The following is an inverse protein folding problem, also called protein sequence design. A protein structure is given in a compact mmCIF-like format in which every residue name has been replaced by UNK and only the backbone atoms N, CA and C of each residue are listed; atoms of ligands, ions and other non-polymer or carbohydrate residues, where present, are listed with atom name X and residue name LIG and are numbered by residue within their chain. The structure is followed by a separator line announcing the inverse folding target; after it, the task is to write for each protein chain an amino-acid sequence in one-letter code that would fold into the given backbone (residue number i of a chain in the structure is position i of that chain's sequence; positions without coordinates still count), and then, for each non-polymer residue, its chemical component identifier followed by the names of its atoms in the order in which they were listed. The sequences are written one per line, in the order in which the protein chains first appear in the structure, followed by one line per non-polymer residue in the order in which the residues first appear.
data_IF_365433071531
#
_entry.id   IF_365433071531
#
_cell.length_a   1.000
_cell.length_b   1.000
_cell.length_c   1.000
_cell.angle_alpha   90.00
_cell.angle_beta   90.00
_cell.angle_gamma   90.00
#
_symmetry.space_group_name_H-M   'P 1'
#
loop_
_entity.id
_entity.type
_entity.pdbx_description
1 polymer ?
#
# COMPACT_ATOMS: atom_id res chain seq x y z
N UNK A 1 19.29 5.12 33.09
CA UNK A 1 18.43 3.82 31.68
C UNK A 1 19.55 3.24 31.89
N UNK A 2 18.75 2.01 31.96
CA UNK A 2 19.66 0.75 32.19
C UNK A 2 20.26 0.12 30.87
N UNK A 3 21.15 -0.13 30.52
CA UNK A 3 21.70 -0.69 29.29
C UNK A 3 21.40 -1.83 28.81
N UNK A 4 20.37 -2.54 29.45
CA UNK A 4 19.44 -3.32 28.78
C UNK A 4 18.32 -3.42 28.02
N UNK A 5 17.83 -1.76 28.89
CA UNK A 5 16.71 -1.41 27.95
C UNK A 5 16.85 -0.78 26.63
N UNK A 6 18.54 -0.05 26.86
CA UNK A 6 18.79 0.39 25.31
C UNK A 6 19.30 -0.65 24.41
N UNK A 7 19.59 -2.01 24.81
CA UNK A 7 19.96 -3.05 24.05
C UNK A 7 18.94 -3.57 23.76
N UNK A 8 17.45 -3.65 24.00
CA UNK A 8 16.38 -4.27 23.69
C UNK A 8 15.53 -3.22 23.07
N UNK A 9 15.95 -1.85 23.05
CA UNK A 9 14.99 -0.93 22.16
C UNK A 9 15.86 -0.77 20.49
N UNK A 10 17.35 -0.99 20.61
CA UNK A 10 17.92 -1.18 19.51
C UNK A 10 17.69 -2.33 19.01
N UNK A 11 17.34 -3.60 19.75
CA UNK A 11 17.07 -4.90 18.65
C UNK A 11 15.66 -4.84 18.01
N UNK A 12 14.63 -4.05 19.07
CA UNK A 12 13.32 -3.95 18.68
C UNK A 12 13.28 -3.48 17.36
N UNK A 13 14.01 -2.13 17.22
CA UNK A 13 14.39 -1.13 15.78
C UNK A 13 14.72 -2.08 14.42
N UNK A 14 15.91 -2.51 14.86
CA UNK A 14 16.55 -3.40 14.20
C UNK A 14 15.68 -4.93 13.68
N UNK A 15 14.61 -5.03 14.79
CA UNK A 15 13.83 -6.18 13.98
C UNK A 15 12.38 -5.51 13.17
N UNK A 16 12.53 -4.21 13.37
CA UNK A 16 11.40 -3.31 12.81
C UNK A 16 12.04 -3.40 11.03
N UNK A 17 13.14 -2.62 11.77
CA UNK A 17 14.46 -2.74 9.71
C UNK A 17 14.39 -3.68 8.85
N UNK A 18 14.64 -4.81 9.82
CA UNK A 18 14.51 -6.27 9.13
C UNK A 18 13.00 -6.59 8.53
N UNK A 19 12.48 -6.31 9.24
CA UNK A 19 11.02 -6.93 8.99
C UNK A 19 10.46 -6.03 7.50
N UNK A 20 10.59 -4.92 7.68
CA UNK A 20 10.50 -3.72 6.19
C UNK A 20 11.16 -3.80 5.46
N UNK A 21 12.31 -4.16 5.71
CA UNK A 21 13.76 -4.68 4.60
C UNK A 21 13.12 -5.60 3.54
N UNK A 22 12.69 -6.83 4.49
CA UNK A 22 12.56 -8.09 4.26
C UNK A 22 11.35 -7.94 3.31
N UNK A 23 9.94 -7.33 3.73
CA UNK A 23 8.75 -7.14 3.17
C UNK A 23 9.00 -6.57 1.73
N UNK A 24 9.27 -5.86 1.61
CA UNK A 24 9.59 -4.21 0.62
C UNK A 24 10.60 -5.65 -0.49
N UNK A 25 11.62 -6.31 -0.55
CA UNK A 25 12.41 -6.93 -0.73
C UNK A 25 11.69 -7.90 -1.16
N UNK A 26 10.58 -8.84 -0.72
CA UNK A 26 10.09 -9.71 -1.20
C UNK A 26 8.78 -9.36 -2.10
N UNK A 27 8.50 -8.17 -1.77
CA UNK A 27 7.30 -7.41 -2.31
C UNK A 27 7.98 -6.99 -3.98
N UNK A 28 8.91 -6.26 -3.93
CA UNK A 28 9.65 -6.16 -5.50
C UNK A 28 10.04 -7.19 -5.83
N UNK A 29 10.78 -8.76 -5.84
CA UNK A 29 10.77 -9.59 -6.40
C UNK A 29 9.29 -10.11 -7.05
N UNK A 30 8.18 -10.31 -5.90
CA UNK A 30 7.25 -10.70 -6.70
C UNK A 30 6.13 -9.67 -7.52
N UNK A 31 6.57 -8.43 -7.41
CA UNK A 31 6.33 -7.70 -8.70
C UNK A 31 6.82 -7.59 -9.73
N UNK A 32 8.43 -7.72 -9.93
CA UNK A 32 9.22 -7.94 -10.56
C UNK A 32 8.77 -9.38 -11.68
N UNK A 33 8.46 -10.32 -10.78
CA UNK A 33 8.50 -12.06 -11.36
C UNK A 33 6.87 -11.76 -12.20
N UNK A 34 5.93 -10.44 -11.63
CA UNK A 34 4.24 -10.43 -12.41
C UNK A 34 4.45 -9.70 -13.64
N UNK A 35 5.40 -8.61 -13.77
CA UNK A 35 5.73 -7.79 -14.72
C UNK A 35 4.69 -7.58 -15.82
N UNK A 36 4.76 -8.37 -16.73
CA UNK A 36 3.48 -8.46 -18.12
C UNK A 36 2.39 -8.81 -17.34
N UNK A 37 2.04 -9.36 -16.74
CA UNK A 37 0.98 -10.53 -16.20
C UNK A 37 -0.33 -9.62 -15.91
N UNK A 38 0.77 -8.62 -14.97
CA UNK A 38 0.17 -7.18 -14.04
C UNK A 38 -1.08 -6.70 -15.20
N UNK A 39 -0.33 -6.08 -16.17
CA UNK A 39 -1.17 -4.97 -17.48
C UNK A 39 -2.22 -5.85 -18.29
N UNK A 40 -2.31 -7.13 -18.25
CA UNK A 40 -3.00 -7.86 -18.49
C UNK A 40 -3.97 -8.06 -17.59
N UNK A 41 -3.99 -8.71 -16.39
CA UNK A 41 -5.00 -8.16 -15.19
C UNK A 41 -5.34 -7.24 -15.53
N UNK A 42 -4.75 -5.75 -15.55
CA UNK A 42 -6.05 -4.41 -15.93
C UNK A 42 -6.38 -4.56 -16.55
N UNK A 43 -6.02 -5.15 -18.26
CA UNK A 43 -7.06 -5.15 -19.34
C UNK A 43 -8.17 -5.46 -19.03
N UNK A 44 -8.62 -6.44 -18.42
CA UNK A 44 -9.76 -6.71 -17.67
C UNK A 44 -10.83 -6.35 -16.62
N UNK A 45 -10.29 -5.12 -16.47
CA UNK A 45 -11.18 -4.00 -15.73
C UNK A 45 -12.46 -3.75 -16.97
N UNK A 46 -13.13 -4.46 -17.11
CA UNK A 46 -14.40 -4.20 -17.23
C UNK A 46 -15.24 -3.75 -16.72
N UNK A 47 -16.52 -3.37 -17.02
CA UNK A 47 -17.54 -2.42 -16.58
C UNK A 47 -18.11 -3.58 -15.02
N UNK A 48 -17.51 -4.75 -15.21
CA UNK A 48 -17.99 -5.81 -14.03
C UNK A 48 -17.36 -5.20 -12.90
N UNK A 49 -17.77 -4.70 -11.95
CA UNK A 49 -17.56 -4.14 -10.56
C UNK A 49 -16.87 -5.59 -9.63
N UNK A 50 -17.48 -6.61 -9.78
CA UNK A 50 -17.13 -7.89 -8.63
C UNK A 50 -15.94 -8.10 -9.60
N UNK A 51 -15.64 -8.09 -11.03
CA UNK A 51 -14.24 -8.47 -11.42
C UNK A 51 -13.10 -7.62 -11.29
N UNK A 52 -13.89 -6.32 -10.86
CA UNK A 52 -12.83 -5.44 -10.53
C UNK A 52 -11.91 -5.44 -9.13
N UNK A 53 -12.89 -6.19 -8.32
CA UNK A 53 -12.84 -6.35 -7.05
C UNK A 53 -12.08 -7.60 -6.92
N UNK A 54 -12.35 -8.81 -7.85
CA UNK A 54 -11.40 -9.80 -7.65
C UNK A 54 -9.47 -9.49 -8.31
N UNK A 55 -10.25 -8.62 -9.16
CA UNK A 55 -8.06 -8.16 -9.90
C UNK A 55 -7.48 -7.24 -9.02
N UNK A 56 -8.46 -6.39 -8.15
CA UNK A 56 -8.04 -5.46 -6.84
C UNK A 56 -7.63 -6.16 -5.72
N UNK A 57 -7.84 -7.65 -5.36
CA UNK A 57 -7.72 -8.50 -4.55
C UNK A 57 -6.45 -9.23 -5.00
N UNK A 58 -6.66 -9.53 -6.53
CA UNK A 58 -4.98 -10.83 -6.64
C UNK A 58 -4.19 -9.54 -7.09
N UNK A 59 -4.18 -8.41 -7.80
CA UNK A 59 -2.70 -7.74 -7.99
C UNK A 59 -2.17 -7.19 -6.02
N UNK A 60 -3.15 -6.79 -5.48
CA UNK A 60 -2.43 -6.42 -3.98
C UNK A 60 -2.22 -7.58 -3.55
N UNK A 61 -2.37 -8.68 -4.03
CA UNK A 61 -2.35 -9.82 -2.90
C UNK A 61 -0.29 -10.31 -3.86
N UNK A 62 -0.39 -10.27 -4.83
CA UNK A 62 1.10 -10.37 -6.07
C UNK A 62 1.67 -9.38 -5.44
N UNK A 63 1.33 -8.19 -5.33
CA UNK A 63 2.41 -6.81 -4.87
C UNK A 63 2.58 -6.86 -3.71
N UNK A 64 2.20 -7.38 -2.64
CA UNK A 64 1.62 -7.10 -1.52
C UNK A 64 1.78 -5.71 -0.63
N UNK A 65 1.06 -5.18 -1.69
CA UNK A 65 1.03 -3.20 -1.38
C UNK A 65 0.02 -2.66 -1.98
N UNK A 66 -1.16 -2.59 -0.58
CA UNK A 66 -2.46 -1.80 -1.38
C UNK A 66 -2.43 -0.28 -1.59
N UNK A 67 -0.72 0.26 -0.69
CA UNK A 67 -1.25 1.44 -1.33
C UNK A 67 -0.16 1.46 -2.70
N UNK A 68 0.36 0.57 -2.98
CA UNK A 68 1.00 0.77 -4.87
C UNK A 68 -0.17 0.47 -5.42
N UNK A 69 -1.15 -0.60 -5.15
CA UNK A 69 -2.27 -0.83 -6.09
C UNK A 69 -3.43 0.28 -6.37
N UNK A 70 -3.74 1.09 -5.23
CA UNK A 70 -4.14 2.67 -4.65
C UNK A 70 -3.89 3.67 -5.79
N UNK A 71 -2.23 3.65 -5.51
CA UNK A 71 -1.62 4.74 -6.21
C UNK A 71 -2.01 4.46 -7.90
N UNK A 72 -1.84 3.22 -8.14
CA UNK A 72 -1.69 2.87 -9.41
C UNK A 72 -3.20 3.30 -10.09
N UNK A 73 -4.31 2.95 -9.13
CA UNK A 73 -6.01 3.42 -9.49
C UNK A 73 -6.05 4.70 -9.78
N UNK A 74 -5.05 5.60 -8.92
CA UNK A 74 -5.08 7.15 -9.06
C UNK A 74 -4.54 7.50 -10.66
N UNK A 75 -3.65 6.97 -10.90
CA UNK A 75 -3.00 7.29 -11.83
C UNK A 75 -3.66 7.08 -13.06
N UNK A 76 -3.94 5.78 -13.19
CA UNK A 76 -5.82 5.31 -14.08
C UNK A 76 -6.24 6.03 -14.41
N UNK A 77 -6.82 6.48 -12.85
CA UNK A 77 -7.83 7.52 -13.00
C UNK A 77 -7.51 8.95 -13.95
N UNK A 78 -6.63 9.31 -12.93
CA UNK A 78 -5.93 10.44 -13.73
C UNK A 78 -5.75 10.38 -15.09
N UNK A 79 -5.15 9.11 -15.74
CA UNK A 79 -4.99 9.49 -17.33
C UNK A 79 -6.13 8.93 -18.08
N UNK A 80 -7.21 8.77 -17.56
CA UNK A 80 -8.43 8.37 -17.66
C UNK A 80 -8.79 7.42 -18.50
N UNK A 81 -7.88 6.36 -18.22
CA UNK A 81 -7.43 4.52 -18.02
C UNK A 81 -8.78 3.96 -17.77
N UNK A 82 -9.55 4.74 -16.44
CA UNK A 82 -10.02 3.95 -15.59
C UNK A 82 -11.07 4.83 -15.20
N UNK A 83 -12.57 4.34 -15.02
CA UNK A 83 -14.06 4.86 -14.38
C UNK A 83 -13.99 4.78 -13.01
N UNK A 84 -14.43 6.13 -12.22
CA UNK A 84 -14.45 5.74 -10.72
C UNK A 84 -15.32 4.79 -10.63
N UNK A 85 -15.92 4.34 -11.04
CA UNK A 85 -17.02 3.05 -10.46
C UNK A 85 -15.53 1.64 -10.78
N UNK A 86 -14.84 1.38 -11.93
CA UNK A 86 -14.40 0.73 -11.86
C UNK A 86 -13.04 0.76 -10.16
N UNK A 87 -12.35 2.15 -10.32
CA UNK A 87 -11.42 3.00 -9.27
C UNK A 87 -12.34 1.71 -8.06
N UNK A 88 -13.18 2.25 -7.54
CA UNK A 88 -13.88 1.39 -6.26
C UNK A 88 -13.44 0.04 -6.20
N UNK A 89 -14.26 -0.72 -7.26
CA UNK A 89 -14.10 -1.97 -7.46
C UNK A 89 -12.93 -2.67 -6.67
N UNK A 90 -11.98 -1.93 -7.89
CA UNK A 90 -10.75 -2.25 -7.30
C UNK A 90 -9.44 -2.42 -6.16
N UNK A 91 -10.26 -0.44 -5.31
CA UNK A 91 -9.96 -0.58 -4.12
C UNK A 91 -10.40 -1.24 -2.98
N UNK A 92 -11.63 -1.26 -3.14
CA UNK A 92 -12.46 -2.56 -2.23
C UNK A 92 -11.45 -4.00 -2.45
N UNK A 93 -11.27 -4.43 -3.39
CA UNK A 93 -10.36 -5.62 -4.07
C UNK A 93 -9.33 -5.45 -3.16
N UNK A 94 -8.31 -4.33 -3.41
CA UNK A 94 -7.47 -3.68 -2.71
C UNK A 94 -6.96 -4.17 -1.19
N UNK A 95 -8.06 -3.93 -0.51
CA UNK A 95 -8.35 -4.18 1.33
C UNK A 95 -8.07 -5.32 1.09
N UNK A 96 -9.11 -6.26 0.74
CA UNK A 96 -8.85 -7.87 1.03
C UNK A 96 -7.36 -8.61 0.63
N UNK A 97 -7.41 -7.81 -0.93
CA UNK A 97 -5.73 -8.75 -0.75
C UNK A 97 -4.66 -8.13 0.11
N UNK A 98 -4.65 -6.98 0.96
CA UNK A 98 -3.62 -6.65 1.57
C UNK A 98 -3.78 -7.34 2.82
N UNK A 99 -5.03 -8.24 3.24
CA UNK A 99 -5.31 -9.48 4.41
C UNK A 99 -3.96 -10.65 4.09
N UNK A 100 -3.86 -11.23 2.66
CA UNK A 100 -3.07 -12.13 3.04
C UNK A 100 -1.72 -11.85 3.65
N UNK A 101 -0.98 -10.35 3.63
CA UNK A 101 0.43 -10.24 3.98
C UNK A 101 0.07 -10.60 5.53
N UNK A 102 -1.01 -10.54 6.66
CA UNK A 102 -1.43 -10.65 8.05
C UNK A 102 -1.25 -12.17 7.96
N UNK A 103 -1.64 -13.03 7.16
CA UNK A 103 -1.75 -14.64 7.24
C UNK A 103 -0.35 -14.89 6.84
N UNK A 104 0.87 -14.55 6.12
CA UNK A 104 2.03 -14.57 5.93
C UNK A 104 2.74 -14.52 7.50
N UNK A 105 2.76 -13.49 7.77
CA UNK A 105 3.37 -13.00 9.12
C UNK A 105 2.78 -13.64 10.69
N UNK A 106 1.32 -13.81 10.27
CA UNK A 106 0.84 -15.44 11.50
C UNK A 106 1.34 -16.71 11.26
N UNK A 107 1.68 -17.18 9.99
CA UNK A 107 2.32 -18.72 9.70
C UNK A 107 3.85 -18.25 10.03
N UNK A 108 4.58 -17.42 10.59
CA UNK A 108 5.70 -17.64 11.08
C UNK A 108 5.59 -17.74 12.42
N UNK A 109 4.36 -17.57 13.22
CA UNK A 109 3.70 -17.44 14.51
C UNK A 109 3.12 -18.87 15.12
N UNK A 110 3.11 -19.88 14.29
CA UNK A 110 2.80 -21.17 15.28
C UNK A 110 4.06 -21.55 16.36
N UNK A 111 2.70 -21.54 17.31
CA UNK A 111 3.74 -22.19 18.30
C UNK A 111 4.32 -23.54 18.06
N UNK A 112 5.17 -23.70 19.64
CA UNK A 112 5.88 -24.62 20.16
C UNK A 112 5.54 -26.33 18.69
N UNK A 113 4.20 -26.50 18.72
CA UNK A 113 4.41 -28.06 18.29
C UNK A 113 4.26 -28.46 16.88
N UNK A 114 4.53 -26.74 16.41
CA UNK A 114 4.76 -27.12 15.13
C UNK A 114 6.48 -26.70 14.78
N UNK A 115 7.66 -26.61 15.56
CA UNK A 115 8.77 -25.81 15.28
C UNK A 115 9.11 -26.14 14.19
N UNK A 116 9.22 -27.08 13.20
CA UNK A 116 9.61 -27.67 12.13
C UNK A 116 8.58 -27.19 11.41
N UNK A 117 7.27 -26.85 11.44
CA UNK A 117 6.79 -25.90 10.53
C UNK A 117 6.70 -24.35 10.38
N UNK A 118 6.99 -24.38 11.63
CA UNK A 118 7.75 -22.62 11.44
C UNK A 118 8.28 -21.75 10.05
N UNK A 119 8.08 -20.98 9.46
CA UNK A 119 8.83 -20.41 8.89
C UNK A 119 10.27 -19.54 9.17
N UNK A 120 9.72 -18.96 10.44
CA UNK A 120 10.96 -18.73 11.55
C UNK A 120 11.55 -19.40 11.13
N UNK A 121 11.66 -20.77 11.78
CA UNK A 121 13.46 -21.65 12.51
C UNK A 121 13.53 -21.64 10.80
N UNK A 122 13.31 -21.41 9.39
CA UNK A 122 14.20 -21.71 8.43
C UNK A 122 14.81 -20.15 8.07
N UNK A 123 14.23 -19.01 8.03
CA UNK A 123 14.43 -17.77 8.23
C UNK A 123 16.20 -17.65 7.77
N UNK A 124 17.39 -18.38 8.59
CA UNK A 124 18.37 -17.97 8.25
C UNK A 124 18.88 -18.20 7.13
N UNK A 125 18.36 -19.71 6.41
CA UNK A 125 18.74 -20.64 6.30
C UNK A 125 18.02 -20.14 4.33
N UNK A 126 16.92 -19.33 4.59
CA UNK A 126 16.69 -18.95 3.70
C UNK A 126 17.29 -17.56 2.93
N UNK A 127 17.63 -16.80 3.99
CA UNK A 127 18.48 -15.53 3.55
C UNK A 127 19.99 -16.03 3.48
N UNK A 128 20.42 -17.15 3.25
CA UNK A 128 21.74 -17.56 3.25
C UNK A 128 21.07 -18.14 1.50
N UNK A 129 20.57 -19.11 1.20
CA UNK A 129 20.29 -19.14 0.28
C UNK A 129 20.22 -18.53 -0.90
N UNK A 130 19.11 -17.26 -0.62
CA UNK A 130 18.76 -16.09 -1.55
C UNK A 130 19.63 -15.39 -1.89
N UNK A 131 20.32 -15.28 -0.64
CA UNK A 131 21.63 -14.52 -1.08
C UNK A 131 22.24 -14.99 -2.22
N UNK A 132 22.94 -16.26 -1.65
CA UNK A 132 23.40 -16.86 -3.05
C UNK A 132 22.94 -17.17 -4.21
N UNK A 133 21.73 -17.02 -4.12
CA UNK A 133 21.17 -16.99 -5.58
C UNK A 133 21.00 -15.52 -6.44
N UNK A 134 20.93 -14.31 -5.62
CA UNK A 134 21.17 -13.70 -6.37
C UNK A 134 22.58 -12.83 -6.42
N UNK A 135 23.53 -13.89 -5.68
CA UNK A 135 25.27 -13.30 -5.93
C UNK A 135 25.48 -13.72 -7.36
N UNK A 136 25.27 -15.39 -7.41
CA UNK A 136 25.03 -16.08 -8.73
C UNK A 136 24.75 -16.39 -9.93
N UNK A 137 23.75 -16.17 -9.71
CA UNK A 137 22.52 -16.32 -11.06
C UNK A 137 22.47 -14.69 -11.94
N UNK A 138 22.90 -15.68 -13.28
CA UNK A 138 23.28 -14.41 -14.40
C UNK A 138 21.48 -13.99 -14.99
N UNK A 139 20.59 -14.89 -14.34
CA UNK A 139 19.34 -14.78 -15.14
C UNK A 139 18.25 -13.40 -13.97
N UNK A 140 17.92 -12.85 -14.32
CA UNK A 140 17.10 -11.60 -13.65
C UNK A 140 15.58 -12.67 -13.17
N UNK A 141 15.23 -13.52 -13.65
CA UNK A 141 13.61 -14.27 -13.35
C UNK A 141 14.23 -15.28 -12.23
N UNK A 142 16.02 -15.60 -11.92
CA UNK A 142 16.15 -16.34 -10.85
C UNK A 142 16.39 -15.39 -9.76
N UNK A 143 17.02 -14.30 -10.21
CA UNK A 143 17.36 -13.30 -8.98
C UNK A 143 16.27 -13.07 -8.30
N UNK A 144 15.22 -12.32 -9.17
CA UNK A 144 13.79 -12.03 -8.67
C UNK A 144 13.53 -13.39 -7.42
N UNK A 145 13.39 -14.49 -8.17
CA UNK A 145 13.27 -15.61 -6.77
C UNK A 145 14.26 -15.71 -5.79
N UNK A 146 15.43 -15.35 -5.89
CA UNK A 146 16.29 -15.25 -4.96
C UNK A 146 15.82 -13.70 -3.75
N UNK A 147 15.09 -12.52 -4.64
CA UNK A 147 14.86 -11.42 -3.66
C UNK A 147 13.63 -11.90 -3.13
N UNK A 148 12.73 -12.50 -3.26
CA UNK A 148 11.70 -12.95 -2.81
C UNK A 148 12.39 -13.87 -1.22
N UNK A 149 12.90 -15.24 -1.57
CA UNK A 149 13.54 -16.08 -0.72
C UNK A 149 14.43 -15.35 0.46
N UNK A 150 15.15 -14.54 0.25
CA UNK A 150 15.63 -13.07 0.83
C UNK A 150 14.53 -12.55 1.58
N UNK A 151 13.77 -11.89 1.15
CA UNK A 151 12.30 -11.15 1.82
C UNK A 151 12.20 -12.27 2.79
N UNK A 152 11.68 -13.00 2.52
CA UNK A 152 10.83 -13.70 3.15
C UNK A 152 11.71 -14.10 4.41
N UNK A 153 13.11 -15.07 4.65
CA UNK A 153 14.15 -14.71 5.66
C UNK A 153 14.01 -13.85 6.59
N UNK A 154 14.24 -12.61 5.54
CA UNK A 154 14.48 -11.35 6.54
C UNK A 154 13.28 -10.86 7.28
N UNK A 155 12.07 -11.03 6.99
CA UNK A 155 10.95 -10.55 7.58
C UNK A 155 10.59 -11.66 8.93
N UNK A 156 10.63 -12.99 8.45
CA UNK A 156 10.68 -13.42 9.88
C UNK A 156 11.64 -13.12 10.65
N UNK A 157 13.03 -13.28 10.45
CA UNK A 157 14.11 -13.24 11.55
C UNK A 157 13.77 -11.63 12.07
N UNK A 158 13.31 -10.75 11.46
CA UNK A 158 12.63 -9.25 11.78
C UNK A 158 11.59 -9.58 12.88
N UNK A 159 10.47 -10.28 12.89
CA UNK A 159 9.67 -10.77 13.89
C UNK A 159 10.16 -11.02 15.14
N UNK A 160 11.15 -12.19 14.58
CA UNK A 160 11.94 -13.32 16.17
C UNK A 160 12.38 -12.33 16.14
N UNK A 161 13.36 -10.74 16.26
CA UNK A 161 14.26 -9.86 16.88
C UNK A 161 13.13 -8.84 17.62
N UNK A 162 12.06 -8.55 17.03
CA UNK A 162 10.92 -8.03 17.57
C UNK A 162 10.18 -8.62 18.72
N UNK A 163 9.86 -9.62 18.64
CA UNK A 163 9.57 -10.87 19.46
C UNK A 163 10.47 -11.20 20.57
N UNK A 164 11.62 -11.46 20.49
CA UNK A 164 12.78 -11.55 21.59
C UNK A 164 13.25 -10.28 22.25
N UNK A 165 13.23 -9.47 21.61
CA UNK A 165 13.46 -7.99 23.01
C UNK A 165 12.21 -7.29 23.56
N UNK A 166 10.86 -8.13 23.14
CA UNK A 166 10.23 -7.27 23.78
C UNK A 166 9.74 -8.46 25.08
N UNK A 167 9.98 -9.80 24.99
CA UNK A 167 9.82 -11.19 25.51
C UNK A 167 10.54 -10.78 26.98
N UNK A 168 11.23 -10.21 27.28
CA UNK A 168 11.70 -9.72 28.77
C UNK A 168 11.06 -9.30 29.62
N UNK A 169 10.02 -8.08 28.75
CA UNK A 169 9.00 -6.68 29.56
C UNK A 169 7.34 -7.27 29.47
N UNK A 170 7.46 -8.30 28.90
CA UNK A 170 5.77 -8.54 29.16
C UNK A 170 4.71 -8.49 29.97
N UNK A 171 5.31 -8.50 31.21
CA UNK A 171 4.67 -8.65 32.74
C UNK A 171 5.01 -6.94 33.15
N UNK A 172 5.57 -6.56 32.32
CA UNK A 172 5.66 -5.31 32.64
C UNK A 172 4.22 -4.25 33.22
N UNK A 173 3.91 -3.65 33.96
CA UNK A 173 2.81 -2.76 34.20
C UNK A 173 2.34 -1.68 32.73
N UNK A 174 3.21 -1.30 32.22
CA UNK A 174 3.10 -0.41 31.22
C UNK A 174 2.76 -0.68 29.78
N UNK A 175 2.53 -2.12 29.26
CA UNK A 175 2.20 -2.98 28.44
C UNK A 175 0.51 -3.29 28.98
N UNK A 176 0.02 -3.73 29.77
CA UNK A 176 -0.72 -4.35 29.95
C UNK A 176 -1.86 -2.55 30.35
N UNK A 177 -1.35 -1.80 31.02
CA UNK A 177 -2.33 -0.63 31.04
C UNK A 177 -2.17 0.19 29.98
N UNK A 178 -1.37 -0.01 29.35
CA UNK A 178 -1.13 0.68 27.76
C UNK A 178 -2.61 0.62 27.18
N UNK A 179 -2.21 -1.01 26.73
CA UNK A 179 -3.63 -1.52 25.89
C UNK A 179 -4.73 -1.63 26.72
N UNK A 180 -4.96 -1.68 27.92
CA UNK A 180 -6.40 -1.44 28.34
C UNK A 180 -6.76 0.02 28.48
N UNK A 181 -6.14 1.04 28.24
CA UNK A 181 -6.58 2.43 27.56
C UNK A 181 -6.98 2.52 26.29
N UNK A 182 -6.04 1.62 25.31
CA UNK A 182 -6.39 1.49 24.10
C UNK A 182 -7.34 0.58 23.92
N UNK A 183 -7.93 -0.20 25.01
CA UNK A 183 -9.07 -0.97 24.79
C UNK A 183 -10.32 -0.83 24.94
N UNK A 184 -10.31 0.64 26.04
CA UNK A 184 -11.38 1.10 26.84
C UNK A 184 -12.07 1.95 26.11
N UNK A 185 -11.13 2.91 25.12
CA UNK A 185 -11.36 3.96 24.34
C UNK A 185 -11.31 3.70 22.57
N UNK A 186 -12.61 3.16 22.04
CA UNK A 186 -12.38 2.94 20.54
C UNK A 186 -11.58 4.05 19.50
N UNK A 187 -12.25 5.39 19.61
CA UNK A 187 -11.46 6.29 19.27
C UNK A 187 -9.64 6.52 19.81
N UNK A 188 -9.37 5.84 20.64
CA UNK A 188 -7.96 6.07 21.16
C UNK A 188 -7.25 5.08 19.87
N UNK A 189 -7.74 4.00 19.92
CA UNK A 189 -7.14 2.83 19.67
C UNK A 189 -7.15 2.84 17.74
N UNK A 190 -8.45 3.43 17.44
CA UNK A 190 -8.59 3.86 16.09
C UNK A 190 -7.36 5.05 16.22
N UNK A 191 -7.55 5.97 16.52
CA UNK A 191 -6.12 7.03 16.17
C UNK A 191 -4.86 6.29 16.22
N UNK A 192 -4.62 5.46 17.39
CA UNK A 192 -2.99 4.81 17.29
C UNK A 192 -3.01 3.91 16.09
N UNK A 193 -3.61 3.34 15.14
CA UNK A 193 -3.62 2.53 14.14
C UNK A 193 -3.46 3.38 13.31
N UNK A 194 -4.20 4.56 12.92
CA UNK A 194 -4.30 5.57 11.92
C UNK A 194 -2.68 6.28 11.80
N UNK A 195 -2.00 6.83 13.47
CA UNK A 195 -0.94 7.63 13.05
C UNK A 195 0.51 6.37 12.87
N UNK A 196 -0.13 5.47 13.76
CA UNK A 196 1.07 4.19 12.75
C UNK A 196 1.40 4.06 11.67
N UNK A 197 0.28 4.18 11.09
CA UNK A 197 0.21 3.23 9.63
C UNK A 197 0.36 4.66 8.85
N UNK A 198 -0.11 5.88 9.04
CA UNK A 198 0.47 6.94 8.17
C UNK A 198 1.86 7.25 8.52
N UNK A 199 2.85 6.87 9.49
CA UNK A 199 3.83 7.36 9.88
C UNK A 199 4.85 6.57 8.21
N UNK A 200 4.59 5.03 8.79
CA UNK A 200 4.74 3.65 8.51
C UNK A 200 4.93 3.43 7.13
N UNK A 201 3.65 4.55 6.16
CA UNK A 201 3.00 4.12 5.01
C UNK A 201 3.03 2.90 4.97
N UNK A 202 2.70 2.02 5.73
CA UNK A 202 2.64 0.28 5.07
C UNK A 202 1.65 -0.36 6.49
N UNK A 203 0.52 -0.68 5.66
CA UNK A 203 -0.38 -1.02 6.12
C UNK A 203 -0.10 -2.82 6.84
N UNK A 204 0.85 -3.04 5.86
CA UNK A 204 1.62 -4.62 6.38
C UNK A 204 2.18 -4.55 7.25
N UNK A 205 3.21 -3.52 7.57
CA UNK A 205 4.10 -3.16 8.49
C UNK A 205 3.47 -3.42 10.17
N UNK A 206 2.34 -2.06 9.97
CA UNK A 206 1.74 -1.48 11.20
C UNK A 206 1.08 -3.08 11.89
N UNK A 207 0.44 -4.05 10.58
CA UNK A 207 -0.44 -5.35 11.28
C UNK A 207 1.12 -5.98 11.71
N UNK A 208 1.92 -6.08 11.32
CA UNK A 208 3.06 -7.06 11.25
C UNK A 208 3.56 -6.42 13.09
N UNK A 209 3.77 -5.65 13.01
CA UNK A 209 4.13 -4.92 14.80
C UNK A 209 2.46 -5.24 15.36
N UNK A 210 2.22 -5.31 15.15
CA UNK A 210 0.76 -5.37 16.72
C UNK A 210 0.39 -7.09 16.81
N UNK A 211 1.26 -7.78 15.82
CA UNK A 211 0.86 -9.27 15.33
C UNK A 211 1.89 -9.54 16.14
N UNK A 212 3.17 -9.32 16.53
CA UNK A 212 3.67 -9.28 17.36
C UNK A 212 3.89 -8.99 18.26
N UNK A 213 3.31 -7.94 18.76
CA UNK A 213 2.84 -7.74 20.34
C UNK A 213 1.83 -8.70 20.95
N UNK A 214 0.91 -8.75 20.09
CA UNK A 214 -0.07 -9.55 20.14
C UNK A 214 0.68 -11.33 20.75
N UNK A 215 1.99 -11.88 19.98
CA UNK A 215 2.41 -13.04 20.30
C UNK A 215 3.26 -13.61 21.52
N UNK A 216 3.23 -12.17 21.85
CA UNK A 216 3.75 -11.60 23.40
C UNK A 216 2.88 -11.91 24.34
N UNK A 217 1.73 -12.18 24.02
CA UNK A 217 0.53 -11.60 25.04
C UNK A 217 0.27 -10.66 25.85
N UNK A 218 1.08 -9.31 25.06
CA UNK A 218 0.49 -7.77 25.76
C UNK A 218 -0.79 -7.60 24.81
N UNK A 219 -1.16 -8.13 24.20
CA UNK A 219 -2.36 -6.95 23.12
C UNK A 219 -3.43 -7.49 23.77
N UNK A 220 -4.66 -6.75 24.11
CA UNK A 220 -6.25 -7.62 24.05
C UNK A 220 -6.98 -7.16 22.95
N UNK A 221 -7.90 -8.31 22.68
CA UNK A 221 -8.76 -8.20 21.64
C UNK A 221 -9.80 -6.69 21.07
N UNK A 222 -10.04 -6.42 22.51
CA UNK A 222 -10.88 -4.50 21.82
C UNK A 222 -9.58 -3.70 21.64
N UNK A 223 -7.84 -3.77 22.45
CA UNK A 223 -7.40 -2.98 21.86
C UNK A 223 -7.01 -3.39 20.50
N UNK A 224 -6.83 -4.36 19.69
CA UNK A 224 -6.23 -4.88 18.62
C UNK A 224 -7.53 -4.71 17.30
N UNK A 225 -8.29 -4.78 17.46
CA UNK A 225 -9.43 -4.41 17.01
C UNK A 225 -9.66 -3.19 16.43
N UNK A 226 -9.90 -2.21 17.25
CA UNK A 226 -9.48 -0.93 17.60
C UNK A 226 -8.05 -0.62 16.26
N UNK A 227 -7.07 -0.94 16.52
CA UNK A 227 -5.87 -0.55 16.01
C UNK A 227 -6.21 -0.76 15.00
N UNK A 228 -6.79 -2.36 14.60
CA UNK A 228 -7.08 -2.54 12.88
C UNK A 228 -7.19 -1.68 12.39
N UNK A 229 -8.60 -1.80 12.94
CA UNK A 229 -9.75 -0.49 12.07
C UNK A 229 -8.81 1.04 11.47
N UNK A 230 -8.08 1.50 12.63
CA UNK A 230 -7.02 2.77 12.40
C UNK A 230 -6.19 2.40 11.05
N UNK A 231 -5.62 1.05 11.36
CA UNK A 231 -4.72 0.80 10.28
C UNK A 231 -4.99 0.80 9.34
N UNK A 232 -6.45 0.61 8.68
CA UNK A 232 -7.00 0.27 7.60
C UNK A 232 -7.49 1.68 7.12
N UNK A 233 -7.35 2.48 8.05
CA UNK A 233 -7.91 4.19 7.66
C UNK A 233 -6.49 4.83 7.17
N UNK A 234 -5.46 4.49 8.17
CA UNK A 234 -4.34 5.55 7.64
C UNK A 234 -3.30 4.69 6.33
N UNK A 235 -4.11 3.76 5.77
CA UNK A 235 -3.55 3.08 4.72
C UNK A 235 -3.73 4.03 3.64
N UNK A 236 -4.91 4.94 3.92
CA UNK A 236 -5.65 5.37 2.86
C UNK A 236 -4.47 6.62 2.78
N UNK A 237 -3.50 7.47 3.53
CA UNK A 237 -2.72 8.62 3.44
C UNK A 237 -1.28 8.15 2.05
N UNK A 238 -1.51 6.93 1.52
CA UNK A 238 -0.70 7.15 0.60
C UNK A 238 -1.56 7.42 -0.67
N UNK A 239 -2.28 7.18 -0.58
CA UNK A 239 -3.21 7.61 -2.06
C UNK A 239 -3.47 8.99 -1.64
N UNK A 240 -3.79 9.52 -0.83
CA UNK A 240 -4.34 11.01 -0.63
C UNK A 240 -2.82 11.75 -1.18
N UNK A 241 -1.41 11.32 -0.54
CA UNK A 241 -0.35 11.54 -1.02
C UNK A 241 -0.31 12.04 -2.32
N UNK A 242 -0.50 10.66 -3.28
CA UNK A 242 -0.24 10.82 -4.54
C UNK A 242 -1.42 11.33 -5.52
N UNK A 243 -2.29 11.80 -4.65
CA UNK A 243 -3.08 12.14 -5.70
C UNK A 243 -3.39 13.81 -5.92
N UNK A 244 -2.44 14.08 -4.60
CA UNK A 244 -1.56 15.68 -4.19
C UNK A 244 -1.17 16.44 -6.40
N UNK A 245 -2.12 17.09 -6.75
CA UNK A 245 -1.78 17.90 -7.81
C UNK A 245 -2.09 16.77 -9.15
N UNK A 246 -2.96 16.37 -8.99
CA UNK A 246 -3.70 15.18 -9.42
C UNK A 246 -4.71 15.80 -10.44
N UNK A 247 -5.78 15.49 -11.34
CA UNK A 247 -7.28 15.79 -11.59
C UNK A 247 -7.92 15.56 -10.29
N UNK A 248 -9.11 15.97 -10.52
CA UNK A 248 -10.41 16.26 -9.46
C UNK A 248 -10.81 14.86 -9.21
N UNK A 249 -10.99 14.17 -10.64
CA UNK A 249 -11.28 12.80 -10.87
C UNK A 249 -10.32 11.91 -9.84
N UNK A 250 -9.20 12.08 -10.22
CA UNK A 250 -8.29 11.35 -9.46
C UNK A 250 -8.06 11.26 -7.93
N UNK A 251 -8.42 12.60 -6.87
CA UNK A 251 -8.79 12.65 -6.15
C UNK A 251 -9.74 12.19 -5.85
N UNK A 252 -10.93 12.25 -6.50
CA UNK A 252 -11.81 11.80 -5.85
C UNK A 252 -11.57 10.39 -5.93
N UNK A 253 -11.46 9.38 -6.49
CA UNK A 253 -10.84 8.34 -6.23
C UNK A 253 -9.99 7.66 -4.94
N UNK A 254 -9.42 8.94 -4.16
CA UNK A 254 -8.37 8.79 -3.28
C UNK A 254 -9.38 9.23 -1.87
N UNK A 255 -9.94 10.32 -2.31
CA UNK A 255 -11.37 9.79 -1.58
C UNK A 255 -12.44 9.17 -1.14
N UNK A 256 -12.61 8.19 -2.53
CA UNK A 256 -13.87 7.00 -2.05
C UNK A 256 -12.65 6.06 -1.35
N UNK A 257 -11.43 5.81 -1.37
CA UNK A 257 -10.71 4.78 -0.29
C UNK A 257 -11.03 5.58 0.78
N UNK A 258 -10.47 6.26 1.47
CA UNK A 258 -10.97 7.25 2.64
C UNK A 258 -12.21 6.42 3.17
N UNK A 259 -13.56 6.99 2.41
CA UNK A 259 -15.05 7.10 3.07
C UNK A 259 -15.09 5.42 2.79
N UNK A 260 -14.71 4.35 2.03
CA UNK A 260 -14.57 2.98 2.59
C UNK A 260 -14.42 2.61 4.12
N UNK A 261 -12.95 3.10 4.18
CA UNK A 261 -12.19 2.63 5.24
C UNK A 261 -13.28 2.91 6.42
N UNK A 262 -13.21 4.24 6.53
CA UNK A 262 -13.81 5.25 7.19
C UNK A 262 -15.56 4.89 7.67
N UNK A 263 -16.00 4.11 6.94
CA UNK A 263 -17.95 3.31 6.67
C UNK A 263 -17.30 2.02 7.57
N UNK A 264 -16.58 1.16 7.26
CA UNK A 264 -16.12 0.26 7.48
C UNK A 264 -15.91 0.21 9.23
N UNK A 265 -14.96 1.21 9.26
CA UNK A 265 -14.32 1.68 11.10
C UNK A 265 -15.59 1.69 11.99
N UNK A 266 -16.28 3.08 11.06
CA UNK A 266 -17.68 3.39 12.00
C UNK A 266 -18.41 2.22 12.46
N UNK A 267 -18.89 1.32 10.93
CA UNK A 267 -20.02 -0.37 11.21
C UNK A 267 -18.57 -1.20 12.74
N UNK A 268 -17.85 -1.58 12.06
CA UNK A 268 -17.05 -2.47 12.65
C UNK A 268 -16.54 -1.73 14.52
N UNK A 269 -15.81 -0.50 14.96
CA UNK A 269 -16.15 0.31 15.79
C UNK A 269 -17.57 0.31 16.84
N UNK A 270 -18.44 0.49 16.53
CA UNK A 270 -19.92 0.28 16.67
C UNK A 270 -20.47 -0.96 17.29
N UNK A 271 -20.04 -1.70 16.29
CA UNK A 271 -20.71 -3.40 16.58
C UNK A 271 -19.42 -3.83 17.67
N UNK A 272 -18.48 -3.51 17.60
CA UNK A 272 -17.13 -3.77 18.27
C UNK A 272 -17.39 -3.05 19.69
N UNK A 273 -17.92 -2.03 20.16
CA UNK A 273 -18.40 -1.50 21.23
C UNK A 273 -19.44 -1.92 21.82
N UNK A 274 -20.38 -1.93 20.88
CA UNK A 274 -21.61 -2.72 22.27
C UNK A 274 -21.43 -4.49 22.20
N UNK A 275 -20.53 -4.98 21.17
CA UNK A 275 -20.30 -6.43 21.82
C UNK A 275 -19.14 -6.39 22.72
N UNK A 276 -18.25 -5.54 23.32
CA UNK A 276 -17.26 -5.90 24.11
C UNK A 276 -17.85 -4.85 25.35
N UNK A 277 -18.67 -4.33 25.53
CA UNK A 277 -19.69 -3.60 26.47
C UNK A 277 -20.23 -5.23 27.24
N UNK A 278 -21.06 -5.53 26.07
CA UNK A 278 -21.87 -7.02 26.93
C UNK A 278 -21.04 -8.20 27.19
N UNK A 279 -19.67 -8.66 26.84
CA UNK A 279 -19.15 -9.64 26.80
C UNK A 279 -17.71 -8.97 27.10
N UNK A 280 -17.34 -8.38 28.45
CA UNK A 280 -16.13 -7.78 28.72
C UNK A 280 -14.73 -8.82 28.85
N UNK A 281 -15.34 -10.15 29.10
CA UNK A 281 -14.07 -11.32 29.38
C UNK A 281 -13.69 -11.29 27.70
N UNK A 282 -14.37 -11.04 26.65
CA UNK A 282 -13.56 -11.23 25.17
C UNK A 282 -13.02 -10.11 24.87
N UNK A 283 -13.35 -8.81 25.31
CA UNK A 283 -12.72 -7.63 25.03
C UNK A 283 -11.11 -7.60 26.24
N UNK A 284 -10.65 -8.14 27.48
CA UNK A 284 -10.00 -8.34 27.61
C UNK A 284 -9.00 -10.13 27.94
N UNK A 285 -9.16 -10.29 26.30
CA UNK A 285 -8.70 -11.82 26.10
C UNK A 285 -7.26 -11.28 25.53
N UNK A 286 -6.09 -11.99 25.61
CA UNK A 286 -5.15 -11.83 24.83
C UNK A 286 -5.46 -12.31 23.38
N UNK A 287 -5.02 -11.43 22.53
CA UNK A 287 -5.69 -11.64 21.04
C UNK A 287 -4.47 -12.72 20.62
N UNK A 288 -4.57 -13.70 19.48
CA UNK A 288 -3.33 -14.10 18.78
C UNK A 288 -3.10 -12.97 17.77
N UNK A 289 -1.89 -13.79 17.12
CA UNK A 289 -1.74 -13.08 15.74
C UNK A 289 -2.76 -13.58 14.59
N UNK A 290 -3.00 -15.44 14.70
CA UNK A 290 -3.78 -15.48 13.93
C UNK A 290 -5.29 -14.78 13.93
N UNK A 291 -5.75 -14.51 14.73
CA UNK A 291 -7.10 -14.11 15.16
C UNK A 291 -7.11 -12.47 14.60
N UNK A 292 -5.68 -11.66 15.00
CA UNK A 292 -5.59 -10.52 14.34
C UNK A 292 -5.71 -10.82 12.49
N UNK A 293 -5.18 -11.66 12.29
CA UNK A 293 -5.51 -12.12 10.42
C UNK A 293 -6.90 -12.55 10.28
N UNK A 294 -7.84 -13.13 11.01
CA UNK A 294 -9.05 -13.74 10.95
C UNK A 294 -10.11 -12.43 11.04
N UNK A 295 -9.94 -11.63 11.91
CA UNK A 295 -10.28 -10.06 12.28
C UNK A 295 -10.30 -9.28 10.89
N UNK A 296 -8.81 -9.32 10.45
CA UNK A 296 -8.53 -8.62 9.09
C UNK A 296 -9.03 -8.90 8.02
N UNK A 297 -9.01 -10.28 7.55
CA UNK A 297 -9.74 -10.54 6.68
C UNK A 297 -11.24 -10.45 6.77
N UNK A 298 -12.01 -10.97 7.98
CA UNK A 298 -13.67 -10.49 8.00
C UNK A 298 -13.61 -9.37 7.92
N UNK A 299 -13.19 -8.44 8.73
CA UNK A 299 -13.42 -6.91 8.10
C UNK A 299 -13.61 -6.82 6.87
N UNK A 300 -12.30 -7.06 6.05
CA UNK A 300 -12.10 -6.21 5.27
C UNK A 300 -13.18 -6.88 3.65
N UNK A 301 -13.30 -8.19 4.08
CA UNK A 301 -14.61 -8.98 3.34
C UNK A 301 -16.26 -8.47 3.63
N UNK A 302 -16.45 -8.05 4.71
CA UNK A 302 -17.52 -7.65 5.21
C UNK A 302 -17.94 -6.79 4.85
N UNK A 303 -17.17 -5.59 5.03
CA UNK A 303 -17.32 -4.31 4.51
C UNK A 303 -17.33 -4.36 3.00
N UNK A 304 -16.22 -4.82 2.21
CA UNK A 304 -17.06 -5.03 0.68
C UNK A 304 -18.22 -5.62 0.37
N UNK A 305 -18.58 -6.60 0.87
CA UNK A 305 -19.84 -7.08 0.41
C UNK A 305 -21.19 -5.97 1.33
N UNK A 306 -20.95 -5.41 2.29
CA UNK A 306 -22.06 -4.11 3.12
C UNK A 306 -21.61 -3.24 1.83
N UNK A 307 -20.61 -2.66 1.64
CA UNK A 307 -20.53 -1.83 0.84
C UNK A 307 -20.93 -1.42 -0.69
N UNK A 308 -20.82 -3.00 -1.19
CA UNK A 308 -20.71 -3.16 -2.70
C UNK A 308 -22.30 -2.68 -3.64
N UNK A 309 -23.44 -2.82 -2.84
CA UNK A 309 -24.35 -2.10 -3.01
C UNK A 309 -24.44 -0.59 -3.30
N UNK A 310 -23.51 0.04 -2.19
CA UNK A 310 -23.39 1.67 -2.31
C UNK A 310 -22.00 2.34 -2.72
N UNK A 311 -21.64 0.98 -3.68
CA UNK A 311 -20.33 1.85 -4.32
C UNK A 311 -20.77 2.92 -5.17
N UNK A 312 -22.03 3.22 -6.05
CA UNK A 312 -22.46 4.52 -6.79
C UNK A 312 -22.28 5.92 -5.92
N UNK A 313 -22.69 5.47 -4.47
CA UNK A 313 -23.00 6.08 -3.30
C UNK A 313 -21.43 6.82 -2.71
N UNK A 314 -20.52 5.99 -2.80
CA UNK A 314 -19.44 6.75 -2.57
C UNK A 314 -18.52 7.40 -3.75
N UNK A 315 -19.13 6.70 -5.06
CA UNK A 315 -19.14 8.17 -6.06
C UNK A 315 -19.29 8.99 -6.04
N UNK A 316 -20.68 9.39 -5.37
CA UNK A 316 -21.42 10.61 -5.03
C UNK A 316 -20.94 11.48 -4.11
N UNK A 317 -20.40 10.87 -3.00
CA UNK A 317 -20.31 11.44 -2.51
C UNK A 317 -18.69 12.22 -2.08
N UNK A 318 -18.22 11.34 -2.62
CA UNK A 318 -16.44 11.91 -3.18
C UNK A 318 -16.90 13.20 -3.89
N UNK A 319 -17.98 13.07 -4.61
CA UNK A 319 -18.10 14.73 -5.85
C UNK A 319 -18.55 15.74 -4.94
N UNK A 320 -19.48 15.18 -3.87
CA UNK A 320 -19.73 16.76 -2.65
C UNK A 320 -18.66 16.79 -2.30
N UNK A 321 -17.49 16.18 -1.94
CA UNK A 321 -16.26 16.13 -0.71
C UNK A 321 -15.44 16.93 -2.32
N UNK A 322 -14.76 16.43 -3.03
CA UNK A 322 -14.09 16.89 -4.15
C UNK A 322 -14.67 17.62 -5.20
N UNK A 323 -15.43 19.19 -5.23
CA UNK A 323 -16.39 19.63 -6.20
C UNK A 323 -15.72 19.64 -7.27
N UNK A 324 -16.23 19.78 -8.12
CA UNK A 324 -15.59 20.05 -9.40
C UNK A 324 -16.26 21.64 -9.98
N UNK A 325 -15.83 22.35 -10.46
CA UNK A 325 -15.92 23.52 -10.92
C UNK A 325 -16.41 23.33 -12.89
N UNK A 326 -17.83 23.11 -12.75
CA UNK A 326 -18.35 22.64 -13.84
C UNK A 326 -17.60 23.08 -15.45
N UNK A 327 -17.01 24.65 -15.65
CA UNK A 327 -17.12 25.42 -16.30
C UNK A 327 -15.59 25.10 -16.66
N UNK A 328 -14.53 24.83 -16.44
CA UNK A 328 -13.00 25.03 -16.42
C UNK A 328 -12.65 24.02 -16.33
N UNK A 329 -13.16 22.54 -16.57
CA UNK A 329 -12.00 21.64 -16.46
C UNK A 329 -12.68 20.66 -17.65
N UNK A 330 -14.24 20.66 -18.08
CA UNK A 330 -14.91 20.01 -19.19
C UNK A 330 -13.98 20.17 -20.67
N UNK A 331 -13.85 21.89 -20.80
CA UNK A 331 -12.74 22.18 -21.65
C UNK A 331 -11.77 21.72 -21.49
N UNK A 332 -10.64 22.17 -21.01
CA UNK A 332 -9.17 21.65 -20.41
C UNK A 332 -9.29 19.60 -20.52
N UNK A 333 -9.88 19.17 -20.33
CA UNK A 333 -10.31 17.98 -20.05
C UNK A 333 -10.38 17.10 -21.82
N UNK A 334 -11.52 17.75 -22.05
CA UNK A 334 -11.46 17.39 -23.86
C UNK A 334 -10.92 17.50 -24.54
N UNK A 335 -10.00 19.18 -24.72
CA UNK A 335 -9.01 19.38 -25.32
C UNK A 335 -7.39 18.43 -25.21
N UNK A 336 -7.49 18.34 -24.09
CA UNK A 336 -6.26 17.15 -23.44
C UNK A 336 -6.66 15.67 -24.12
N UNK A 337 -7.78 14.90 -23.99
CA UNK A 337 -8.45 14.17 -24.56
C UNK A 337 -8.35 14.06 -25.98
N UNK A 338 -8.85 15.16 -26.69
CA UNK A 338 -8.92 14.98 -28.28
C UNK A 338 -7.01 15.20 -28.58
N UNK A 339 -6.62 16.17 -28.05
CA UNK A 339 -4.67 16.19 -28.32
C UNK A 339 -4.19 14.89 -28.13
N UNK A 340 -4.17 14.31 -26.68
CA UNK A 340 -3.66 13.33 -26.61
C UNK A 340 -4.17 11.96 -27.55
N UNK A 341 -5.53 11.99 -27.51
CA UNK A 341 -6.37 10.74 -28.35
C UNK A 341 -5.43 10.96 -30.32
N UNK A 342 -5.82 12.38 -30.46
CA UNK A 342 -5.03 12.55 -31.36
C UNK A 342 -3.68 12.25 -31.78
N UNK A 343 -3.04 12.57 -30.74
CA UNK A 343 -1.11 12.66 -30.81
C UNK A 343 -1.34 11.04 -30.82
N UNK A 344 -1.62 10.06 -29.93
CA UNK A 344 -1.72 8.78 -30.00
C UNK A 344 -1.89 8.07 -31.15
N UNK A 345 -2.99 8.43 -32.05
CA UNK A 345 -3.42 8.02 -33.21
C UNK A 345 -2.71 8.44 -34.36
N UNK A 346 -1.72 9.40 -34.54
CA UNK A 346 -0.87 10.15 -35.02
C UNK A 346 0.31 8.63 -34.91
N UNK A 347 0.41 8.41 -33.95
CA UNK A 347 1.69 7.82 -33.53
C UNK A 347 1.73 6.01 -33.24
N UNK A 348 0.65 5.59 -33.56
CA UNK A 348 0.32 3.91 -33.44
C UNK A 348 -0.28 3.70 -34.43
N UNK A 349 0.37 3.75 -35.47
CA UNK A 349 -0.28 2.33 -36.43
C UNK A 349 -0.23 1.01 -36.23
N UNK A 350 -0.98 0.30 -35.95
CA UNK A 350 -1.41 -0.95 -35.82
C UNK A 350 -0.88 -1.62 -36.55
N UNK A 351 -0.29 -1.41 -37.62
CA UNK A 351 0.49 -2.02 -38.95
C UNK A 351 1.90 -2.29 -38.45
N UNK A 352 2.47 -1.13 -37.66
CA UNK A 352 3.80 -1.18 -36.82
C UNK A 352 4.29 -2.69 -36.08
N UNK A 353 2.90 -2.43 -35.18
CA UNK A 353 3.34 -3.99 -33.88
C UNK A 353 3.64 -5.73 -34.94
N UNK A 354 3.27 -5.18 -36.09
CA UNK A 354 3.43 -6.57 -37.05
C UNK A 354 5.11 -6.71 -37.24
N UNK A 355 5.99 -5.39 -37.66
CA UNK A 355 7.47 -5.70 -37.21
C UNK A 355 8.41 -4.88 -35.94
N UNK A 356 8.57 -5.96 -34.84
CA UNK A 356 9.37 -5.53 -34.06
C UNK A 356 10.63 -4.71 -34.07
N UNK A 357 11.31 -4.46 -35.21
CA UNK A 357 12.18 -3.70 -35.02
C UNK A 357 11.81 -2.09 -35.51
N UNK A 358 10.90 -1.83 -36.17
CA UNK A 358 10.05 -0.37 -36.67
C UNK A 358 9.53 0.27 -35.08
N UNK A 359 8.91 -0.99 -34.67
CA UNK A 359 8.22 -0.42 -33.05
C UNK A 359 8.94 -0.48 -32.35
N UNK A 360 10.27 -0.46 -32.49
CA UNK A 360 11.37 -0.70 -31.27
C UNK A 360 11.89 0.91 -31.71
N UNK A 361 11.92 1.11 -32.52
CA UNK A 361 12.78 2.37 -33.41
C UNK A 361 11.56 3.65 -33.25
N UNK A 362 10.44 3.43 -33.42
CA UNK A 362 9.05 4.28 -32.86
C UNK A 362 9.15 4.89 -31.84
N UNK A 363 9.55 3.62 -30.62
CA UNK A 363 9.35 3.73 -29.57
C UNK A 363 10.30 4.98 -28.88
N UNK A 364 11.68 4.35 -29.34
CA UNK A 364 12.99 5.07 -29.29
C UNK A 364 12.60 6.67 -29.81
N UNK A 365 12.18 7.10 -31.08
CA UNK A 365 11.92 8.37 -31.37
C UNK A 365 10.89 9.00 -30.72
N UNK A 366 9.93 8.85 -30.23
CA UNK A 366 8.98 9.29 -29.11
C UNK A 366 9.75 9.60 -27.57
N UNK A 367 10.27 8.38 -26.96
CA UNK A 367 11.28 8.78 -26.27
C UNK A 367 12.46 10.09 -26.03
N UNK A 368 13.08 9.71 -27.81
CA UNK A 368 13.57 11.36 -27.58
C UNK A 368 12.54 12.36 -27.58
N UNK A 369 11.81 12.72 -28.43
CA UNK A 369 10.68 13.52 -28.42
C UNK A 369 10.23 14.41 -27.42
N UNK A 370 9.58 13.19 -25.97
CA UNK A 370 9.70 13.34 -25.03
C UNK A 370 10.58 13.91 -23.92
N UNK A 371 11.75 13.43 -24.38
CA UNK A 371 12.74 14.49 -23.31
C UNK A 371 12.94 16.22 -24.59
N UNK A 372 13.17 16.58 -25.96
CA UNK A 372 13.07 17.13 -25.98
C UNK A 372 12.05 18.23 -25.77
N UNK A 373 10.66 18.03 -25.44
CA UNK A 373 9.46 18.99 -25.01
C UNK A 373 10.07 19.17 -23.41
N UNK A 374 10.23 18.13 -22.70
CA UNK A 374 10.59 18.13 -21.28
C UNK A 374 11.63 19.36 -21.43
N UNK A 375 12.71 19.45 -21.82
CA UNK A 375 13.95 20.08 -21.88
C UNK A 375 13.09 21.29 -22.66
N UNK A 376 12.34 22.05 -23.38
CA UNK A 376 11.67 23.01 -24.18
C UNK A 376 10.66 23.59 -22.77
N UNK A 377 10.30 22.84 -22.11
CA UNK A 377 9.38 23.43 -20.85
C UNK A 377 10.14 23.77 -19.81
N UNK A 378 11.33 23.28 -19.30
CA UNK A 378 12.31 23.56 -18.70
C UNK A 378 12.68 24.82 -19.18
N UNK A 379 13.29 25.01 -20.38
CA UNK A 379 13.59 27.02 -20.63
C UNK A 379 12.38 27.66 -20.43
N UNK A 380 11.29 27.37 -21.24
CA UNK A 380 10.17 28.25 -20.78
C UNK A 380 10.25 28.68 -19.83
N UNK A 381 10.36 27.27 -18.49
CA UNK A 381 9.91 28.03 -17.43
C UNK A 381 11.13 28.60 -17.08
N UNK A 382 12.26 28.67 -17.46
CA UNK A 382 13.51 29.42 -16.60
C UNK A 382 13.12 30.83 -17.35
N UNK A 383 12.74 30.43 -18.74
CA UNK A 383 12.39 32.47 -19.40
C UNK A 383 11.38 32.96 -18.91
N UNK A 384 10.29 32.48 -17.74
CA UNK A 384 9.18 32.88 -17.29
C UNK A 384 9.72 33.80 -16.27
N UNK A 385 10.43 32.72 -15.22
CA UNK A 385 10.77 33.10 -14.24
C UNK A 385 11.85 34.14 -14.14
N UNK A 386 13.10 34.58 -15.17
CA UNK A 386 14.07 35.31 -15.03
C UNK A 386 12.98 36.67 -15.68
N UNK A 387 11.51 36.25 -16.52
CA UNK A 387 11.09 38.06 -16.71
C UNK A 387 9.89 38.09 -15.59
N UNK A 388 10.05 37.42 -14.57
CA UNK A 388 9.37 37.80 -13.61
C UNK A 388 10.52 38.33 -12.34
N UNK A 389 11.37 38.10 -12.27
CA UNK A 389 12.24 38.58 -11.69
C UNK A 389 13.17 39.20 -12.21
N UNK A 390 13.04 39.76 -13.33
CA UNK A 390 13.66 41.29 -14.11
C UNK A 390 15.15 41.16 -14.28
N UNK A 391 15.49 39.94 -14.65
CA UNK A 391 16.82 39.79 -15.03
C UNK A 391 16.89 39.45 -16.56
N UNK A 392 18.07 40.34 -16.76
CA UNK A 392 18.09 40.80 -18.38
C UNK A 392 18.86 39.45 -19.03
N UNK A 393 18.53 38.19 -20.33
CA UNK A 393 18.87 37.67 -20.87
C UNK A 393 20.47 37.19 -20.85
N UNK A 394 21.26 38.21 -21.25
CA UNK A 394 22.86 38.80 -21.37
C UNK A 394 23.58 38.25 -20.01
N UNK A 395 22.74 38.00 -18.75
CA UNK A 395 23.57 36.97 -17.52
C UNK A 395 23.55 35.99 -17.47
N UNK A 396 22.78 35.08 -18.26
CA UNK A 396 23.31 33.25 -18.17
C UNK A 396 23.55 32.77 -19.74
N UNK A 397 25.00 33.26 -20.07
CA UNK A 397 25.57 32.58 -21.12
C UNK A 397 26.28 31.55 -21.00
N UNK A 398 26.19 30.66 -19.63
CA UNK A 398 26.85 29.20 -19.23
C UNK A 398 25.92 28.55 -18.72
N UNK A 399 25.18 27.60 -18.98
CA UNK A 399 23.76 26.74 -18.04
C UNK A 399 24.52 25.89 -17.08
N UNK A 400 26.06 25.47 -17.58
CA UNK A 400 27.12 24.39 -16.82
C UNK A 400 27.78 25.37 -16.09
N UNK A 401 28.04 26.53 -15.35
CA UNK A 401 29.03 27.16 -14.67
C UNK A 401 28.18 27.05 -13.60
N UNK A 402 26.93 26.22 -12.46
CA UNK A 402 27.31 26.27 -11.40
C UNK A 402 27.25 24.59 -11.26
#
# INVERSE_FOLDING_TARGET
MNIEYISSLFEFAGGIGMFLYGMNTMADGMQRSAGGKMKKLLGYLTSNRLLAIIVGAVITAIIQSSGATTVMVVGFVNAGLMTLVQAVGVIMGANIGTTITAWIVSLGQLGDAAKVMNPSFYAPFLIGIGAFVILFSKKDKVKNAGEIIVGIGLLFEGLTFMSSSIAPYTDAPIFSQAFQIVGSNPFLGILIGIIVTAVLQSSSASVGILQTLALNGVVTTNAAIYITLGQNIGSCVTALISSAGTTRTAKRAACMHILFNIAGALLFGTVGFILFSIYPALAAHNITSVEISVFHTFFNITCTLVMFPFANLLVKISGLIVRENEKQDDFAELEAKDAVAAEIARHFDSRLLGQPSVAVETAKNEVITMGNLALDNIKYAAEATQAELGISPEAVSDPLAY
#
